data_IF_715821339781
#
_entry.id   IF_715821339781
#
_cell.length_a   1.000
_cell.length_b   1.000
_cell.length_c   1.000
_cell.angle_alpha   90.00
_cell.angle_beta   90.00
_cell.angle_gamma   90.00
#
_symmetry.space_group_name_H-M   'P 1'
#
loop_
_entity.id
_entity.type
_entity.pdbx_description
1 polymer ?
#
# COMPACT_ATOMS: atom_id res chain seq x y z
N UNK A 1 12.68 -42.89 -21.98
CA UNK A 1 13.15 -42.17 -20.83
C UNK A 1 13.26 -41.31 -21.36
N UNK A 2 13.37 -40.21 -22.56
CA UNK A 2 13.31 -38.86 -23.07
C UNK A 2 11.80 -38.37 -22.32
N UNK A 3 10.51 -38.63 -22.51
CA UNK A 3 9.40 -38.43 -21.65
C UNK A 3 9.45 -37.66 -20.24
N UNK A 4 10.11 -38.35 -19.59
CA UNK A 4 9.86 -38.88 -18.50
C UNK A 4 11.00 -37.13 -18.04
N UNK A 5 12.03 -37.05 -18.33
CA UNK A 5 13.10 -35.96 -18.44
C UNK A 5 12.67 -34.54 -18.74
N UNK A 6 11.53 -34.53 -19.77
CA UNK A 6 11.02 -33.39 -20.39
C UNK A 6 9.55 -32.83 -19.82
N UNK A 7 9.04 -33.78 -19.05
CA UNK A 7 7.89 -33.86 -18.08
C UNK A 7 8.62 -33.58 -16.45
N UNK A 8 9.48 -33.52 -16.42
CA UNK A 8 10.51 -33.44 -14.88
C UNK A 8 11.05 -32.05 -15.29
N UNK A 9 12.08 -31.55 -16.43
CA UNK A 9 12.07 -29.47 -17.00
C UNK A 9 11.14 -29.06 -16.73
N UNK A 10 9.90 -29.61 -16.94
CA UNK A 10 8.76 -28.90 -17.37
C UNK A 10 7.98 -28.27 -16.07
N UNK A 11 7.95 -29.30 -14.87
CA UNK A 11 7.88 -28.94 -13.35
C UNK A 11 8.83 -27.85 -12.84
N UNK A 12 9.89 -28.29 -13.09
CA UNK A 12 10.80 -27.60 -12.81
C UNK A 12 10.91 -26.04 -13.17
N UNK A 13 10.73 -25.67 -14.03
CA UNK A 13 10.54 -24.61 -14.58
C UNK A 13 9.19 -23.70 -14.51
N UNK A 14 8.06 -24.67 -14.51
CA UNK A 14 6.83 -23.86 -13.56
C UNK A 14 6.55 -23.87 -12.82
N UNK A 15 7.19 -24.11 -11.62
CA UNK A 15 7.12 -24.10 -10.21
C UNK A 15 7.20 -22.95 -9.39
N UNK A 16 8.48 -22.29 -10.21
CA UNK A 16 8.98 -21.06 -9.79
C UNK A 16 8.03 -19.15 -10.65
N UNK A 17 7.75 -20.05 -11.67
CA UNK A 17 6.64 -18.86 -12.48
C UNK A 17 5.65 -18.45 -11.91
N UNK A 18 4.79 -19.91 -11.20
CA UNK A 18 3.65 -19.94 -10.03
C UNK A 18 3.97 -18.91 -8.68
N UNK A 19 5.39 -19.52 -8.39
CA UNK A 19 5.15 -18.77 -7.42
C UNK A 19 5.51 -17.45 -6.98
N UNK A 20 6.41 -16.57 -8.27
CA UNK A 20 6.42 -15.69 -8.82
C UNK A 20 4.56 -14.69 -8.93
N UNK A 21 4.27 -15.48 -9.70
CA UNK A 21 2.83 -15.04 -9.98
C UNK A 21 1.98 -14.70 -8.88
N UNK A 22 2.11 -16.12 -7.60
CA UNK A 22 0.84 -15.81 -6.74
C UNK A 22 2.05 -14.57 -5.53
N UNK A 23 3.52 -14.43 -6.01
CA UNK A 23 3.69 -13.07 -5.19
C UNK A 23 3.08 -11.68 -5.81
N UNK A 24 3.32 -11.89 -7.18
CA UNK A 24 3.13 -10.63 -7.72
C UNK A 24 1.01 -10.33 -7.33
N UNK A 25 0.40 -10.93 -7.40
CA UNK A 25 -1.23 -11.05 -6.71
C UNK A 25 -1.19 -10.80 -5.65
N UNK A 26 -0.49 -11.63 -4.53
CA UNK A 26 -0.46 -11.15 -2.87
C UNK A 26 -0.11 -9.59 -2.89
N UNK A 27 1.00 -9.09 -3.36
CA UNK A 27 1.28 -8.01 -3.16
C UNK A 27 0.01 -6.89 -3.80
N UNK A 28 -0.16 -7.26 -4.78
CA UNK A 28 -1.78 -6.41 -5.30
C UNK A 28 -2.96 -6.60 -4.54
N UNK A 29 -3.44 -7.51 -4.25
CA UNK A 29 -4.34 -8.02 -3.24
C UNK A 29 -3.79 -7.19 -1.67
N UNK A 30 -2.55 -7.25 -1.26
CA UNK A 30 -2.37 -5.88 -0.08
C UNK A 30 -2.28 -4.90 -0.43
N UNK A 31 -1.96 -3.89 -1.91
CA UNK A 31 -2.09 -2.61 -2.18
C UNK A 31 -3.75 -2.61 -1.76
N UNK A 32 -4.47 -3.43 -2.45
CA UNK A 32 -6.29 -3.19 -2.14
C UNK A 32 -6.93 -2.87 -0.74
N UNK A 33 -6.39 -3.59 -0.46
CA UNK A 33 -6.23 -3.83 1.07
C UNK A 33 -6.16 -1.85 1.64
N UNK A 34 -4.74 -2.00 1.33
CA UNK A 34 -4.25 -0.68 1.96
C UNK A 34 -5.04 0.74 1.54
N UNK A 35 -4.83 0.65 -0.15
CA UNK A 35 -5.92 1.71 -0.36
C UNK A 35 -7.50 1.76 0.39
N UNK A 36 -8.58 0.52 0.47
CA UNK A 36 -9.71 0.81 1.41
C UNK A 36 -8.76 1.37 2.68
N UNK A 37 -8.36 0.47 3.42
CA UNK A 37 -7.84 1.58 4.63
C UNK A 37 -7.89 2.60 4.61
N UNK A 38 -6.75 3.64 3.56
CA UNK A 38 -6.30 4.94 3.31
C UNK A 38 -7.66 5.39 3.24
N UNK A 39 -8.73 5.24 2.40
CA UNK A 39 -9.87 5.48 1.85
C UNK A 39 -10.68 5.84 3.58
N UNK A 40 -11.00 4.85 4.16
CA UNK A 40 -11.20 4.48 5.34
C UNK A 40 -10.61 5.65 6.47
N UNK A 41 -9.02 6.22 6.56
CA UNK A 41 -9.17 6.65 7.62
C UNK A 41 -9.10 8.55 6.92
N UNK A 42 -9.09 8.44 5.58
CA UNK A 42 -10.00 9.75 4.96
C UNK A 42 -10.95 9.70 5.30
N UNK A 43 -11.82 9.43 5.20
CA UNK A 43 -13.30 9.54 6.35
C UNK A 43 -13.39 9.51 7.86
N UNK A 44 -12.33 8.86 8.52
CA UNK A 44 -12.20 9.14 10.20
C UNK A 44 -11.97 10.61 10.86
N UNK A 45 -10.90 11.35 9.18
CA UNK A 45 -10.60 13.50 9.36
C UNK A 45 -11.87 14.17 9.16
N UNK A 46 -11.92 15.16 10.88
CA UNK A 46 -13.27 15.95 10.77
C UNK A 46 -13.38 16.63 9.36
N UNK A 47 -14.13 16.93 8.99
CA UNK A 47 -15.08 17.68 7.94
C UNK A 47 -14.25 17.48 6.50
N UNK A 48 -14.77 16.04 6.25
CA UNK A 48 -14.61 15.20 4.71
C UNK A 48 -16.02 15.73 4.29
N UNK A 49 -16.57 16.87 4.04
CA UNK A 49 -17.59 17.14 3.97
C UNK A 49 -17.50 16.37 2.38
N UNK A 50 -18.48 15.42 2.48
CA UNK A 50 -19.47 15.31 1.22
C UNK A 50 -20.46 13.78 1.42
N UNK A 51 -21.14 13.56 1.85
CA UNK A 51 -21.70 12.24 2.28
C UNK A 51 -23.05 11.47 3.21
N UNK A 52 -22.59 12.97 4.52
CA UNK A 52 -23.22 12.54 5.61
C UNK A 52 -24.76 12.52 5.31
N UNK A 53 -25.40 13.47 4.25
CA UNK A 53 -26.29 13.52 3.64
C UNK A 53 -26.89 12.16 2.69
N UNK A 54 -26.34 11.16 2.77
CA UNK A 54 -26.76 9.92 2.06
C UNK A 54 -27.26 9.05 3.08
N UNK A 55 -28.70 9.49 3.58
CA UNK A 55 -29.12 8.35 4.52
C UNK A 55 -28.99 7.10 3.65
N UNK A 56 -28.36 6.22 4.50
CA UNK A 56 -28.44 4.48 4.80
C UNK A 56 -27.45 3.62 4.83
N UNK A 57 -25.94 4.37 4.78
CA UNK A 57 -24.92 3.36 4.66
C UNK A 57 -24.49 3.61 6.44
N UNK A 58 -25.16 2.40 6.87
CA UNK A 58 -24.91 2.07 8.11
C UNK A 58 -23.47 1.39 8.29
N UNK A 59 -22.11 2.13 8.73
CA UNK A 59 -21.34 1.68 9.30
C UNK A 59 -20.46 2.90 10.11
N UNK A 60 -20.88 2.67 11.10
CA UNK A 60 -20.34 3.57 12.44
C UNK A 60 -19.15 2.33 13.14
N UNK A 61 -18.38 2.18 12.29
CA UNK A 61 -17.53 1.28 12.87
C UNK A 61 -15.80 2.31 12.69
N UNK A 62 -15.81 3.30 12.58
CA UNK A 62 -14.73 4.11 12.30
C UNK A 62 -15.25 5.46 13.32
N UNK A 63 -14.12 5.18 14.02
CA UNK A 63 -14.50 6.63 15.34
C UNK A 63 -14.32 8.17 14.72
N UNK A 64 -14.35 9.34 14.50
CA UNK A 64 -13.67 10.15 14.43
C UNK A 64 -12.15 10.32 15.39
N UNK A 65 -11.28 10.61 13.99
CA UNK A 65 -9.82 11.43 14.99
C UNK A 65 -10.15 13.12 14.94
N UNK A 66 -10.72 13.34 15.93
CA UNK A 66 -11.69 14.57 16.88
C UNK A 66 -10.69 15.17 17.13
N UNK A 67 -9.22 14.72 17.38
CA UNK A 67 -8.48 14.99 17.91
C UNK A 67 -6.89 15.64 17.09
N UNK A 68 -6.34 16.79 16.88
CA UNK A 68 -4.89 16.85 15.99
C UNK A 68 -4.15 15.67 16.40
N UNK A 69 -3.77 15.25 17.75
CA UNK A 69 -2.80 13.87 17.63
C UNK A 69 -3.43 12.33 17.07
N UNK A 70 -4.92 12.60 17.12
CA UNK A 70 -5.33 11.35 16.68
C UNK A 70 -5.11 11.29 15.28
N UNK A 71 -5.07 12.73 14.43
CA UNK A 71 -5.22 12.78 12.76
C UNK A 71 -3.84 12.82 12.63
N UNK A 72 -2.67 13.18 13.26
CA UNK A 72 -1.15 12.95 13.28
C UNK A 72 -0.77 11.45 13.62
N UNK A 73 -1.75 10.96 14.26
CA UNK A 73 -1.36 9.28 14.72
C UNK A 73 -1.92 8.50 13.50
N UNK A 74 -2.87 8.78 13.23
CA UNK A 74 -3.14 7.92 11.28
C UNK A 74 -2.34 8.49 10.55
N UNK A 75 -2.19 9.82 10.51
CA UNK A 75 -0.94 9.94 9.22
C UNK A 75 0.07 9.61 9.46
N UNK A 76 0.62 9.34 10.16
CA UNK A 76 2.20 8.83 11.15
C UNK A 76 1.84 6.76 10.78
N UNK A 77 1.02 6.44 11.09
CA UNK A 77 0.69 5.20 10.94
C UNK A 77 0.86 4.49 9.54
N UNK A 78 0.21 5.35 8.46
CA UNK A 78 -0.41 5.18 6.80
C UNK A 78 1.06 5.75 6.68
N UNK A 79 1.94 6.50 7.02
CA UNK A 79 3.40 7.05 6.37
C UNK A 79 4.37 5.47 6.55
N UNK A 80 4.19 4.97 7.67
CA UNK A 80 5.14 4.15 8.20
C UNK A 80 4.75 2.91 7.55
N UNK A 81 3.43 2.14 7.44
CA UNK A 81 3.32 1.44 6.48
C UNK A 81 4.10 1.15 5.19
N UNK A 82 3.41 2.57 4.44
CA UNK A 82 4.04 2.87 2.92
C UNK A 82 5.15 3.05 2.86
N UNK A 83 6.34 3.32 3.49
CA UNK A 83 7.61 3.36 3.46
C UNK A 83 8.70 2.29 3.85
N UNK A 84 7.97 1.54 5.22
CA UNK A 84 8.62 0.90 5.87
C UNK A 84 8.03 -0.87 5.69
N UNK A 85 7.40 -0.68 6.12
CA UNK A 85 6.33 -2.07 6.72
C UNK A 85 5.73 -2.94 5.43
N UNK A 86 5.04 -2.55 4.60
CA UNK A 86 5.21 -3.26 3.30
C UNK A 86 5.77 -3.16 2.50
N UNK A 87 6.76 -2.18 2.09
CA UNK A 87 8.08 -2.78 1.27
C UNK A 87 8.62 -3.95 1.55
N UNK A 88 9.06 -3.84 2.87
CA UNK A 88 9.96 -5.31 3.36
C UNK A 88 9.35 -6.19 3.53
N UNK A 89 7.89 -6.51 3.61
CA UNK A 89 7.40 -7.55 3.73
C UNK A 89 6.58 -8.08 2.11
N UNK A 90 6.67 -7.33 1.24
CA UNK A 90 6.53 -7.69 0.15
C UNK A 90 8.02 -7.94 -0.28
N UNK A 91 9.07 -7.47 0.01
CA UNK A 91 10.80 -7.97 -0.15
C UNK A 91 10.97 -9.16 0.16
N UNK A 92 10.22 -9.85 1.56
CA UNK A 92 10.37 -10.64 2.17
C UNK A 92 9.67 -11.92 1.53
N UNK A 93 8.56 -11.92 0.96
CA UNK A 93 7.63 -12.56 -0.21
C UNK A 93 8.81 -12.87 -0.96
N UNK A 94 9.40 -12.25 -1.81
CA UNK A 94 9.81 -12.29 -3.16
C UNK A 94 11.20 -13.21 -2.57
N UNK A 95 11.35 -12.90 -1.59
CA UNK A 95 12.59 -13.94 -1.29
C UNK A 95 12.41 -15.62 -0.83
N UNK A 96 11.28 -15.51 -0.46
CA UNK A 96 10.66 -16.92 0.30
C UNK A 96 10.12 -17.72 -1.16
N UNK A 97 9.55 -17.05 -2.22
CA UNK A 97 9.13 -17.86 -3.95
C UNK A 97 10.50 -18.51 -3.99
N UNK A 98 11.45 -17.85 -3.80
CA UNK A 98 13.22 -18.55 -4.04
C UNK A 98 13.78 -19.51 -3.26
N UNK A 99 13.33 -19.26 -1.77
CA UNK A 99 13.91 -20.26 -0.98
C UNK A 99 13.81 -22.05 -1.36
N UNK A 100 12.62 -22.03 -2.12
CA UNK A 100 11.98 -23.30 -1.81
C UNK A 100 12.50 -24.24 -2.70
N UNK A 101 13.57 -24.17 -3.38
CA UNK A 101 13.93 -24.96 -5.07
C UNK A 101 15.62 -24.24 -4.09
N UNK A 102 16.82 -24.17 -3.55
CA UNK A 102 18.06 -24.24 -3.79
C UNK A 102 18.38 -25.57 -2.84
N UNK A 103 18.22 -26.68 -4.16
CA UNK A 103 19.17 -27.74 -3.60
C UNK A 103 20.57 -27.94 -4.94
N UNK A 104 20.05 -26.85 -6.37
CA UNK A 104 21.13 -26.72 -6.79
C UNK A 104 21.66 -25.28 -7.65
N UNK A 105 22.78 -24.73 -7.83
CA UNK A 105 23.75 -23.59 -7.76
C UNK A 105 24.02 -23.00 -9.15
N UNK A 106 22.61 -23.07 -9.55
CA UNK A 106 22.57 -22.46 -10.76
C UNK A 106 21.89 -21.21 -11.38
N UNK A 107 20.92 -20.59 -10.51
CA UNK A 107 19.75 -19.76 -10.68
C UNK A 107 21.34 -17.99 -11.40
N UNK A 108 20.45 -18.13 -12.74
CA UNK A 108 21.23 -16.64 -13.34
C UNK A 108 20.45 -15.29 -12.69
N UNK A 109 21.28 -14.77 -12.64
CA UNK A 109 21.57 -13.40 -11.92
C UNK A 109 20.27 -12.51 -12.07
N UNK A 110 19.69 -12.42 -13.86
CA UNK A 110 19.16 -11.73 -14.62
C UNK A 110 17.12 -11.80 -14.06
N UNK A 111 17.21 -12.41 -13.50
CA UNK A 111 15.36 -12.79 -12.49
C UNK A 111 15.58 -11.96 -11.45
N UNK A 112 16.13 -11.75 -10.47
CA UNK A 112 16.71 -10.85 -9.25
C UNK A 112 16.53 -9.28 -9.98
N UNK A 113 16.82 -9.54 -11.08
CA UNK A 113 17.08 -7.63 -11.65
C UNK A 113 15.38 -7.05 -12.47
N UNK A 114 14.82 -8.32 -12.90
CA UNK A 114 13.49 -8.20 -13.17
C UNK A 114 12.25 -7.66 -12.32
N UNK A 115 12.45 -8.29 -11.28
CA UNK A 115 11.48 -7.79 -10.30
C UNK A 115 11.66 -6.67 -9.62
N UNK A 116 12.89 -6.21 -9.25
CA UNK A 116 12.98 -4.33 -8.65
C UNK A 116 12.05 -3.47 -9.43
N UNK A 117 12.14 -3.33 -10.70
CA UNK A 117 11.34 -2.04 -10.94
C UNK A 117 9.74 -2.57 -10.52
N UNK A 118 9.05 -3.85 -10.84
CA UNK A 118 7.92 -3.66 -10.38
C UNK A 118 7.64 -3.46 -8.98
N UNK A 119 8.55 -3.82 -7.82
CA UNK A 119 8.51 -3.61 -6.73
C UNK A 119 8.54 -2.12 -6.25
N UNK A 120 9.20 -1.58 -7.04
CA UNK A 120 9.74 0.13 -6.69
C UNK A 120 8.29 0.98 -7.38
N UNK A 121 7.87 0.42 -8.60
CA UNK A 121 6.43 0.92 -9.06
C UNK A 121 5.35 0.65 -8.13
N UNK A 122 5.31 -0.67 -7.48
CA UNK A 122 4.42 -0.99 -6.47
C UNK A 122 4.62 0.31 -5.09
N UNK A 123 5.66 0.34 -4.37
CA UNK A 123 6.06 1.35 -3.34
C UNK A 123 5.52 2.70 -3.86
N UNK A 124 5.92 3.19 -5.09
CA UNK A 124 5.48 4.93 -6.12
C UNK A 124 3.95 4.39 -5.65
N UNK A 125 2.96 3.34 -5.75
CA UNK A 125 1.85 3.28 -5.77
C UNK A 125 1.12 3.43 -4.38
N UNK A 126 1.68 3.11 -3.44
CA UNK A 126 1.59 3.02 -1.90
C UNK A 126 1.82 4.46 -1.37
N UNK A 127 3.22 5.37 -1.73
CA UNK A 127 3.43 6.41 -1.28
C UNK A 127 1.78 7.57 -1.70
N UNK A 128 1.81 7.30 -3.07
CA UNK A 128 0.42 8.09 -3.49
C UNK A 128 -0.49 8.37 -2.95
N UNK A 129 -1.30 6.80 -2.38
CA UNK A 129 -1.95 6.57 -1.57
C UNK A 129 -1.68 7.19 -0.03
N UNK A 130 -0.81 7.62 0.34
CA UNK A 130 -0.09 8.14 1.60
C UNK A 130 -0.54 9.63 1.47
N UNK A 131 -0.50 9.82 0.49
CA UNK A 131 0.11 11.24 -0.43
C UNK A 131 -1.56 11.97 -0.45
N UNK A 132 -2.43 11.53 -0.63
CA UNK A 132 -4.09 11.56 -1.07
C UNK A 132 -4.64 11.64 0.49
N UNK A 133 -3.98 10.94 1.49
CA UNK A 133 -4.75 11.43 2.94
C UNK A 133 -3.97 12.34 3.07
N UNK A 134 -2.39 13.12 2.97
CA UNK A 134 -1.71 14.42 3.25
C UNK A 134 -2.56 15.76 2.70
N UNK A 135 -3.21 15.22 1.55
CA UNK A 135 -3.62 16.47 0.84
C UNK A 135 -5.67 16.92 1.47
N UNK A 136 -5.56 15.19 2.06
CA UNK A 136 -7.15 15.50 3.15
C UNK A 136 -7.03 16.17 4.28
N UNK A 137 -6.06 15.70 4.88
CA UNK A 137 -5.37 16.58 6.11
C UNK A 137 -5.09 17.98 6.25
N UNK A 138 -4.10 18.44 5.19
CA UNK A 138 -4.12 19.41 4.94
C UNK A 138 -5.00 20.32 4.50
N UNK A 139 -6.25 19.71 3.86
CA UNK A 139 -7.40 20.67 3.45
C UNK A 139 -7.63 21.28 4.90
N UNK A 140 -7.81 20.41 6.04
CA UNK A 140 -8.33 20.71 7.24
C UNK A 140 -7.83 21.84 7.64
N UNK A 141 -6.69 22.38 7.74
CA UNK A 141 -5.48 23.35 8.57
C UNK A 141 -5.23 24.34 7.58
N UNK A 142 -5.81 24.12 6.04
CA UNK A 142 -5.95 25.57 5.40
C UNK A 142 -6.58 26.27 5.63
N UNK A 143 -7.82 26.51 6.35
CA UNK A 143 -8.41 27.53 6.72
C UNK A 143 -8.44 28.42 7.92
N UNK A 144 -7.59 27.46 9.12
CA UNK A 144 -7.10 28.10 9.66
C UNK A 144 -5.58 28.81 9.05
N UNK A 145 -5.09 28.74 7.92
CA UNK A 145 -3.85 29.18 7.74
C UNK A 145 -4.17 30.53 6.90
N UNK A 146 -5.38 30.69 6.39
CA UNK A 146 -5.82 31.36 5.01
C UNK A 146 -6.67 32.70 6.92
N UNK A 147 -7.50 32.01 7.15
CA UNK A 147 -8.53 33.32 8.07
C UNK A 147 -7.90 32.96 9.32
N UNK A 148 -7.87 34.67 10.36
CA UNK A 148 -7.43 34.54 11.82
C UNK A 148 -8.87 33.86 12.38
N UNK A 149 -9.01 33.61 13.61
CA UNK A 149 -10.33 33.29 14.62
C UNK A 149 -11.23 34.66 14.16
N UNK A 150 -10.71 36.21 14.34
CA UNK A 150 -11.51 37.02 13.67
C UNK A 150 -12.06 37.48 12.26
N UNK A 151 -11.55 36.13 11.43
CA UNK A 151 -12.22 36.20 9.94
C UNK A 151 -11.61 37.19 9.11
N UNK A 152 -10.02 37.72 9.53
CA UNK A 152 -9.30 38.59 8.83
C UNK A 152 -8.74 37.55 7.70
N UNK A 153 -8.03 37.73 6.62
CA UNK A 153 -7.36 37.13 5.63
C UNK A 153 -5.76 37.26 5.88
N UNK A 154 -5.16 35.90 6.45
CA UNK A 154 -3.57 36.60 6.85
C UNK A 154 -3.36 36.91 5.36
N UNK A 155 -3.44 36.95 4.46
CA UNK A 155 -2.52 36.94 2.55
C UNK A 155 -2.81 38.61 2.41
N UNK A 156 -3.26 39.85 3.43
CA UNK A 156 -2.64 41.09 2.96
C UNK A 156 -1.62 41.67 3.05
#
# INVERSE_FOLDING_TARGET
RRFITMVQDFFEDVGPLQSIQLGSKTIEGVYQVFNAYIHMLIKALPNSIEEANSAGCSSKIVRMAESEDQQIALLANASLLADELLPQAAMKLFLISQADYDDDHRRRPSDRQNRQPELREWKRRLVSLVDRLKNSFCQLHTLDLIFTEEGESNLT
#
